data_IF_997166405320
#
_entry.id   IF_997166405320
#
_cell.length_a   1.000
_cell.length_b   1.000
_cell.length_c   1.000
_cell.angle_alpha   90.00
_cell.angle_beta   90.00
_cell.angle_gamma   90.00
#
_symmetry.space_group_name_H-M   'P 1'
#
loop_
_entity.id
_entity.type
_entity.pdbx_description
1 polymer ?
#
# COMPACT_ATOMS: atom_id res chain seq x y z
N UNK A 1 -9.27 1.44 20.80
CA UNK A 1 -8.19 1.17 20.13
C UNK A 1 -7.77 0.35 19.52
N UNK A 2 -9.10 -1.09 19.58
CA UNK A 2 -8.78 -2.43 19.12
C UNK A 2 -8.94 -2.60 17.44
N UNK A 3 -10.45 -1.78 16.96
CA UNK A 3 -10.62 -1.62 15.95
C UNK A 3 -9.82 -0.61 15.18
N UNK A 4 -8.98 0.10 15.53
CA UNK A 4 -8.11 1.40 14.76
C UNK A 4 -6.91 0.21 14.59
N UNK A 5 -6.25 -0.24 15.51
CA UNK A 5 -4.95 -1.47 15.37
C UNK A 5 -5.47 -2.18 14.44
N UNK A 6 -6.85 -3.08 14.02
CA UNK A 6 -6.73 -3.91 12.86
C UNK A 6 -6.83 -3.06 11.86
N UNK A 7 -7.99 -1.90 11.89
CA UNK A 7 -7.65 -0.87 10.65
C UNK A 7 -5.96 -0.58 10.00
N UNK A 8 -5.45 -0.58 10.77
CA UNK A 8 -4.05 0.09 10.57
C UNK A 8 -3.19 -1.45 9.91
N UNK A 9 -3.64 -2.63 10.59
CA UNK A 9 -2.71 -4.35 10.19
C UNK A 9 -3.22 -3.96 8.50
N UNK A 10 -4.60 -4.03 8.50
CA UNK A 10 -5.21 -4.58 7.53
C UNK A 10 -4.71 -3.58 5.63
N UNK A 11 -4.94 -2.20 5.98
CA UNK A 11 -4.21 -1.10 5.20
C UNK A 11 -2.67 -1.48 5.34
N UNK A 12 -1.96 -1.73 6.07
CA UNK A 12 -0.61 -1.75 5.62
C UNK A 12 -0.09 -3.08 5.25
N UNK A 13 -1.14 -4.49 5.31
CA UNK A 13 -0.90 -5.61 4.26
C UNK A 13 -1.82 -4.99 2.97
N UNK A 14 -2.85 -4.25 2.91
CA UNK A 14 -2.82 -4.23 1.74
C UNK A 14 -1.96 -3.74 0.50
N UNK A 15 -1.69 -2.03 1.55
CA UNK A 15 -0.50 -1.62 0.76
C UNK A 15 1.09 -2.36 0.37
N UNK A 16 0.97 -3.48 1.24
CA UNK A 16 1.81 -4.24 1.20
C UNK A 16 1.90 -5.34 -0.34
N UNK A 17 0.67 -5.84 0.08
CA UNK A 17 0.23 -6.72 -1.10
C UNK A 17 0.07 -5.84 -2.85
N UNK A 18 -0.26 -4.72 -2.20
CA UNK A 18 -0.23 -3.85 -3.62
C UNK A 18 0.85 -3.16 -4.09
N UNK A 19 2.47 -3.49 -3.03
CA UNK A 19 3.36 -2.92 -3.96
C UNK A 19 3.68 -4.38 -4.39
N UNK A 20 3.50 -5.68 -3.77
CA UNK A 20 4.09 -6.58 -3.90
C UNK A 20 3.24 -7.36 -5.78
N UNK A 21 1.69 -7.16 -5.70
CA UNK A 21 1.50 -6.72 -6.82
C UNK A 21 2.04 -6.15 -8.52
N UNK A 22 2.35 -4.83 -8.17
CA UNK A 22 3.71 -3.85 -9.00
C UNK A 22 4.52 -4.60 -9.10
N UNK A 23 4.97 -4.92 -8.30
CA UNK A 23 6.99 -5.95 -8.27
C UNK A 23 6.45 -7.21 -9.18
N UNK A 24 5.63 -7.63 -9.01
CA UNK A 24 5.36 -9.02 -9.76
C UNK A 24 5.60 -8.50 -11.67
N UNK A 25 4.16 -7.74 -11.70
CA UNK A 25 4.59 -7.38 -13.15
C UNK A 25 5.13 -6.50 -13.56
N UNK A 26 6.50 -5.66 -13.15
CA UNK A 26 7.81 -5.30 -13.18
C UNK A 26 8.74 -6.44 -13.52
N UNK A 27 8.47 -7.35 -13.12
CA UNK A 27 9.28 -8.53 -13.13
C UNK A 27 8.92 -9.41 -14.82
N UNK A 28 7.70 -9.71 -14.17
CA UNK A 28 7.15 -10.15 -15.95
C UNK A 28 7.27 -9.19 -16.97
N UNK A 29 7.33 -7.81 -16.61
CA UNK A 29 7.24 -7.14 -17.95
C UNK A 29 8.82 -6.65 -18.18
N UNK A 30 9.79 -6.76 -17.25
CA UNK A 30 11.25 -7.09 -17.90
C UNK A 30 11.57 -7.97 -18.94
N UNK A 31 11.04 -9.38 -17.92
CA UNK A 31 11.50 -10.74 -18.54
C UNK A 31 10.75 -10.89 -19.87
N UNK A 32 9.78 -10.41 -20.27
CA UNK A 32 9.12 -10.17 -21.37
C UNK A 32 9.52 -9.51 -22.41
N UNK A 33 9.69 -8.27 -22.21
CA UNK A 33 10.48 -7.12 -23.08
C UNK A 33 9.66 -6.98 -24.49
N UNK A 34 8.42 -7.38 -24.35
CA UNK A 34 7.24 -6.57 -25.14
C UNK A 34 6.47 -5.68 -24.94
N UNK A 35 6.40 -5.05 -26.11
CA UNK A 35 5.28 -3.75 -25.94
C UNK A 35 4.29 -4.30 -25.30
N UNK A 36 3.80 -4.94 -25.45
CA UNK A 36 2.27 -5.86 -24.73
C UNK A 36 2.99 -5.66 -23.12
N UNK A 37 3.57 -6.34 -22.49
CA UNK A 37 3.94 -6.25 -21.25
C UNK A 37 4.13 -4.65 -20.91
N UNK A 38 4.95 -4.19 -21.46
CA UNK A 38 5.22 -2.71 -21.04
C UNK A 38 3.86 -1.55 -20.50
N UNK A 39 2.75 -2.03 -21.39
CA UNK A 39 1.62 -1.62 -21.48
C UNK A 39 1.09 -2.00 -19.60
N UNK A 40 1.04 -2.86 -20.05
CA UNK A 40 0.53 -4.06 -18.29
C UNK A 40 1.19 -3.03 -17.56
N UNK A 41 2.47 -2.87 -17.14
CA UNK A 41 3.25 -2.45 -16.13
C UNK A 41 2.69 -0.95 -15.86
N UNK A 42 2.65 0.45 -17.38
CA UNK A 42 2.53 1.22 -16.81
C UNK A 42 1.04 1.78 -16.40
N UNK A 43 -0.50 0.87 -16.55
CA UNK A 43 -0.91 0.61 -16.21
C UNK A 43 -1.62 0.28 -15.44
N UNK A 44 -1.00 -0.98 -14.63
CA UNK A 44 -0.81 -1.55 -13.42
C UNK A 44 -0.23 0.07 -12.49
N UNK A 45 1.25 0.23 -12.51
CA UNK A 45 1.60 1.23 -11.51
C UNK A 45 0.63 2.80 -11.82
N UNK A 46 -0.16 2.79 -12.80
CA UNK A 46 -0.91 4.00 -12.86
C UNK A 46 -2.42 3.77 -11.78
N UNK A 47 -2.88 2.58 -11.92
CA UNK A 47 -4.33 2.03 -10.86
C UNK A 47 -3.93 1.60 -9.57
N UNK A 48 -2.51 1.05 -9.91
CA UNK A 48 -2.10 0.52 -7.88
C UNK A 48 -1.40 2.04 -7.13
N UNK A 49 -0.59 3.23 -8.18
CA UNK A 49 -0.35 4.32 -7.62
C UNK A 49 -1.51 5.00 -6.74
N UNK A 50 -2.64 5.21 -7.45
CA UNK A 50 -4.36 5.75 -7.12
C UNK A 50 -4.49 5.45 -6.02
N UNK A 51 -4.37 3.32 -5.86
CA UNK A 51 -4.95 2.91 -4.92
C UNK A 51 -3.86 2.83 -3.37
N UNK A 52 -3.03 2.84 -3.61
CA UNK A 52 -1.70 2.81 -2.15
C UNK A 52 -1.74 4.51 -1.45
N UNK A 53 -1.58 5.51 -2.82
CA UNK A 53 -2.06 6.57 -2.45
C UNK A 53 -3.24 6.94 -1.11
N UNK A 54 -4.43 6.35 -1.38
CA UNK A 54 -5.93 6.70 -1.30
C UNK A 54 -5.19 5.43 0.60
N UNK A 55 -4.70 4.18 0.06
CA UNK A 55 -4.69 3.75 1.66
C UNK A 55 -3.86 4.41 2.57
N UNK A 56 -2.21 5.20 2.20
CA UNK A 56 -1.64 5.26 2.87
C UNK A 56 -2.42 7.17 3.38
N UNK A 57 -2.88 7.77 2.82
CA UNK A 57 -3.63 8.85 3.01
C UNK A 57 -3.89 8.66 4.34
N UNK A 58 -4.77 7.36 4.36
CA UNK A 58 -5.41 7.21 5.66
C UNK A 58 -4.91 5.99 6.70
N UNK A 59 -4.09 5.61 6.32
CA UNK A 59 -3.21 4.86 7.08
C UNK A 59 -2.33 5.68 8.02
N UNK A 60 -1.70 6.94 7.37
CA UNK A 60 -0.80 7.36 8.08
C UNK A 60 -1.52 8.07 9.31
N UNK A 61 -3.02 9.11 9.15
CA UNK A 61 -3.58 9.53 10.23
C UNK A 61 -3.74 8.70 11.42
N UNK A 62 -4.30 7.04 11.25
CA UNK A 62 -4.74 6.07 11.88
C UNK A 62 -3.05 5.77 12.53
N UNK A 63 -2.32 5.80 11.99
CA UNK A 63 -0.56 5.23 13.08
C UNK A 63 -0.78 6.55 13.78
N UNK A 64 -0.68 7.50 13.48
CA UNK A 64 -0.27 9.00 14.59
C UNK A 64 -1.45 8.97 15.45
N UNK A 65 -2.37 8.52 15.18
CA UNK A 65 -3.70 8.46 15.82
C UNK A 65 -2.95 7.52 17.23
N UNK A 66 -2.75 6.68 16.83
CA UNK A 66 -2.29 5.37 18.19
C UNK A 66 -1.05 6.02 18.67
N UNK A 67 0.21 6.83 17.94
CA UNK A 67 1.18 7.19 18.52
C UNK A 67 1.06 8.06 19.87
N UNK A 68 0.30 9.31 19.01
CA UNK A 68 -0.20 10.03 20.25
C UNK A 68 -1.10 9.74 21.60
N UNK A 69 -2.23 8.68 21.54
CA UNK A 69 -2.61 8.23 22.45
C UNK A 69 -1.70 7.00 22.96
N UNK A 70 -1.05 6.43 22.51
CA UNK A 70 0.15 5.90 23.67
C UNK A 70 0.66 6.65 24.31
N UNK A 71 1.24 7.87 23.62
CA UNK A 71 1.84 8.85 24.47
C UNK A 71 1.27 9.61 25.69
N UNK A 72 -0.13 9.79 25.21
CA UNK A 72 -0.78 10.41 26.16
C UNK A 72 -1.76 9.78 27.40
N UNK A 73 -1.75 8.16 27.11
CA UNK A 73 -2.66 7.58 28.17
C UNK A 73 -1.70 6.02 28.85
N UNK A 74 -0.66 6.05 28.18
CA UNK A 74 0.35 4.90 28.57
C UNK A 74 1.50 5.84 29.24
N UNK A 75 1.74 6.94 29.44
CA UNK A 75 2.93 7.61 29.86
C UNK A 75 2.85 7.28 32.13
#
# INVERSE_FOLDING_TARGET
>A
MYYVRVAEFVLAALVGLSVLAVGTVAVIAEVKGTWHWAIHLESTISYMGIFIGVQTAVLVPLVLTSLVARRAFDA
#
